data_IF_089036718924
#
_entry.id   IF_089036718924
#
_cell.length_a   1.000
_cell.length_b   1.000
_cell.length_c   1.000
_cell.angle_alpha   90.00
_cell.angle_beta   90.00
_cell.angle_gamma   90.00
#
_symmetry.space_group_name_H-M   'P 1'
#
loop_
_entity.id
_entity.type
_entity.pdbx_description
1 polymer ?
#
# COMPACT_ATOMS: atom_id res chain seq x y z
N UNK A 1 14.96 -11.16 -5.07
CA UNK A 1 15.71 -12.32 -4.17
C UNK A 1 15.44 -11.57 -2.39
N UNK A 2 16.41 -11.27 -1.95
CA UNK A 2 16.01 -10.41 -0.65
C UNK A 2 17.45 -9.18 -0.50
N UNK A 3 16.88 -8.67 -1.52
CA UNK A 3 17.37 -7.12 -2.10
C UNK A 3 17.50 -5.99 -0.93
N UNK A 4 18.46 -5.13 -1.52
CA UNK A 4 18.31 -3.82 -0.99
C UNK A 4 18.89 -3.06 -2.30
N UNK A 5 17.49 -2.25 -2.40
CA UNK A 5 17.77 -0.84 -3.91
C UNK A 5 17.43 0.18 -2.97
N UNK A 6 18.62 1.27 -3.59
CA UNK A 6 19.01 2.57 -3.50
C UNK A 6 18.78 3.46 -4.57
N UNK A 7 17.37 3.92 -4.84
CA UNK A 7 17.63 5.37 -5.95
C UNK A 7 18.21 6.32 -5.92
N UNK A 8 18.30 6.80 -4.87
CA UNK A 8 19.27 7.88 -4.57
C UNK A 8 19.25 9.57 -4.91
N UNK A 9 19.35 10.32 -5.61
CA UNK A 9 18.50 11.40 -6.04
C UNK A 9 18.48 11.48 -7.55
N UNK A 10 17.05 11.94 -7.52
CA UNK A 10 16.36 12.03 -8.91
C UNK A 10 14.90 11.77 -8.67
N UNK A 11 14.53 10.96 -10.23
CA UNK A 11 12.80 10.27 -10.81
C UNK A 11 13.53 8.81 -10.42
N UNK A 12 13.63 7.84 -9.57
CA UNK A 12 13.86 6.38 -9.91
C UNK A 12 12.71 5.34 -9.80
N UNK A 13 12.94 4.51 -10.42
CA UNK A 13 11.84 3.03 -11.01
C UNK A 13 12.94 2.39 -9.75
N UNK A 14 11.96 1.48 -8.46
CA UNK A 14 12.65 0.79 -7.86
C UNK A 14 11.37 -0.93 -7.83
N UNK A 15 12.03 -1.41 -8.76
CA UNK A 15 11.30 -3.10 -8.44
C UNK A 15 12.50 -3.76 -8.19
N UNK A 16 12.13 -4.40 -6.73
CA UNK A 16 12.45 -5.58 -6.00
C UNK A 16 12.04 -6.88 -6.76
N UNK A 17 11.16 -7.06 -7.09
CA UNK A 17 10.69 -8.69 -7.47
C UNK A 17 10.63 -9.42 -6.79
N UNK A 18 10.83 -10.70 -6.61
CA UNK A 18 10.33 -11.63 -5.86
C UNK A 18 11.71 -11.89 -4.78
N UNK A 19 11.18 -11.83 -3.54
CA UNK A 19 11.49 -11.78 -1.89
C UNK A 19 11.16 -11.25 -1.54
N UNK A 20 12.21 -10.81 -0.65
CA UNK A 20 11.64 -10.15 0.72
C UNK A 20 12.82 -8.85 0.35
N UNK A 21 12.16 -7.79 0.01
CA UNK A 21 12.81 -6.34 -0.36
C UNK A 21 12.86 -5.10 0.52
N UNK A 22 14.07 -4.75 0.50
CA UNK A 22 14.12 -2.77 1.23
C UNK A 22 14.31 -2.18 -0.22
N UNK A 23 13.77 -0.91 -0.16
CA UNK A 23 12.99 -0.10 -1.46
C UNK A 23 13.54 1.21 -1.03
N UNK A 24 14.61 1.81 -1.16
CA UNK A 24 15.10 3.41 -0.54
C UNK A 24 15.20 4.29 -1.88
N UNK A 25 13.72 5.20 -1.69
CA UNK A 25 13.92 6.14 -2.67
C UNK A 25 14.91 6.84 -2.93
N UNK A 26 15.29 8.09 -1.60
CA UNK A 26 15.99 8.77 -1.42
C UNK A 26 15.31 10.01 -1.89
N UNK A 27 15.92 11.08 -2.64
CA UNK A 27 15.68 12.31 -2.77
C UNK A 27 14.77 12.29 -4.34
N UNK A 28 13.80 12.54 -4.50
CA UNK A 28 13.18 12.83 -5.67
C UNK A 28 11.58 11.96 -5.83
N UNK A 29 10.88 12.12 -7.05
CA UNK A 29 9.76 11.41 -7.35
C UNK A 29 9.74 10.17 -7.62
N UNK A 30 9.84 9.11 -6.94
CA UNK A 30 10.75 7.98 -6.75
C UNK A 30 9.19 6.94 -7.01
N UNK A 31 8.96 5.60 -7.89
CA UNK A 31 8.31 4.76 -8.32
C UNK A 31 8.61 3.46 -7.89
N UNK A 32 7.71 2.75 -6.33
CA UNK A 32 7.56 1.67 -6.57
C UNK A 32 6.91 0.47 -7.27
N UNK A 33 7.45 -0.48 -7.58
CA UNK A 33 6.61 -1.23 -8.40
C UNK A 33 6.60 -2.71 -7.62
N UNK A 34 5.22 -3.22 -6.91
CA UNK A 34 5.02 -4.30 -6.58
C UNK A 34 3.83 -5.23 -7.20
N UNK A 35 3.74 -6.20 -6.97
CA UNK A 35 3.04 -6.88 -7.52
C UNK A 35 2.55 -8.24 -7.16
N UNK A 36 2.10 -9.55 -7.62
CA UNK A 36 1.95 -10.87 -6.90
C UNK A 36 3.27 -11.82 -7.29
N UNK A 37 3.69 -12.31 -5.87
CA UNK A 37 4.72 -13.13 -5.84
C UNK A 37 5.80 -11.95 -5.44
N UNK A 38 5.80 -10.87 -5.51
CA UNK A 38 6.91 -9.86 -4.91
C UNK A 38 6.79 -9.99 -3.68
N UNK A 39 6.66 -11.12 -2.46
CA UNK A 39 7.24 -11.12 -1.25
C UNK A 39 6.80 -10.07 -0.11
N UNK A 40 7.45 -9.47 0.60
CA UNK A 40 7.24 -9.36 1.72
C UNK A 40 8.24 -7.62 1.72
N UNK A 41 7.75 -6.39 0.70
CA UNK A 41 8.82 -5.96 0.47
C UNK A 41 8.37 -4.59 1.89
N UNK A 42 9.73 -4.27 1.58
CA UNK A 42 9.69 -2.30 2.70
C UNK A 42 10.16 -1.46 2.36
N UNK A 43 9.64 -0.38 1.68
CA UNK A 43 9.72 1.09 1.29
C UNK A 43 10.00 2.36 2.20
N UNK A 44 11.84 2.35 2.20
CA UNK A 44 11.58 3.79 2.90
C UNK A 44 11.67 5.24 1.94
N UNK A 45 10.93 5.66 2.17
CA UNK A 45 10.53 6.53 1.04
C UNK A 45 10.81 8.00 2.07
N UNK A 46 11.65 8.28 2.79
CA UNK A 46 12.45 8.87 3.97
C UNK A 46 13.56 9.90 2.78
N UNK A 47 13.38 11.01 2.76
CA UNK A 47 14.50 11.98 2.37
C UNK A 47 15.64 12.59 3.26
N UNK A 48 16.50 12.56 2.89
CA UNK A 48 17.51 13.74 3.85
C UNK A 48 17.57 15.20 3.45
N UNK A 49 16.84 15.45 2.19
CA UNK A 49 17.05 16.81 1.79
C UNK A 49 15.80 17.41 2.47
N UNK A 50 14.88 16.70 3.44
CA UNK A 50 13.78 17.71 4.06
C UNK A 50 12.40 17.88 3.41
N UNK A 51 11.30 17.11 3.34
CA UNK A 51 10.03 17.03 2.64
C UNK A 51 9.07 18.57 3.13
N UNK A 52 8.08 18.65 2.55
CA UNK A 52 6.85 19.49 3.45
C UNK A 52 6.04 18.86 2.86
N UNK A 53 5.43 17.79 1.59
CA UNK A 53 4.80 17.40 0.86
C UNK A 53 5.23 15.95 0.78
N UNK A 54 4.05 15.09 0.55
CA UNK A 54 4.36 13.53 0.21
C UNK A 54 4.82 13.35 -1.58
N UNK A 55 5.48 12.56 -2.07
CA UNK A 55 6.00 12.49 -2.89
C UNK A 55 5.88 11.14 -3.35
N UNK A 56 6.68 10.98 -4.65
CA UNK A 56 6.65 9.53 -5.18
C UNK A 56 5.42 8.71 -5.49
N UNK A 57 5.33 7.25 -5.97
CA UNK A 57 4.44 6.60 -5.84
C UNK A 57 4.45 4.83 -5.85
N UNK A 58 3.70 4.50 -5.61
CA UNK A 58 3.64 2.85 -5.79
C UNK A 58 2.62 2.28 -6.98
N UNK A 59 3.39 1.65 -7.57
CA UNK A 59 2.78 0.80 -8.53
C UNK A 59 2.07 -0.78 -8.61
N UNK A 60 0.88 -0.69 -8.57
CA UNK A 60 0.42 -2.07 -8.00
C UNK A 60 -0.32 -2.66 -9.17
N UNK A 61 0.76 -4.31 -9.79
CA UNK A 61 -0.12 -5.02 -10.56
C UNK A 61 -1.55 -6.00 -10.63
N UNK A 62 -1.92 -5.14 -9.49
CA UNK A 62 -3.56 -6.05 -9.65
C UNK A 62 -4.45 -4.63 -9.05
N UNK A 63 -5.80 -5.33 -9.62
CA UNK A 63 -6.79 -4.38 -9.47
C UNK A 63 -6.71 -3.88 -7.68
N UNK A 64 -7.39 -2.40 -8.19
CA UNK A 64 -7.59 -2.00 -6.34
C UNK A 64 -8.87 -2.69 -5.62
N UNK A 65 -9.80 -3.71 -5.94
CA UNK A 65 -10.79 -4.54 -5.13
C UNK A 65 -9.71 -5.40 -5.02
N UNK A 66 -8.21 -5.98 -5.01
CA UNK A 66 -7.64 -6.98 -4.69
C UNK A 66 -6.93 -6.16 -3.38
N UNK A 67 -6.82 -5.10 -3.08
CA UNK A 67 -5.75 -4.13 -2.27
C UNK A 67 -6.52 -3.92 -0.90
N UNK A 68 -6.40 -4.45 -0.23
CA UNK A 68 -6.05 -4.34 1.56
C UNK A 68 -5.39 -3.56 1.93
N UNK A 69 -5.65 -2.23 3.09
CA UNK A 69 -4.56 -1.38 3.32
C UNK A 69 -4.99 -2.08 4.85
N UNK A 70 -4.10 -1.97 5.69
CA UNK A 70 -3.40 -2.04 7.07
C UNK A 70 -2.94 -1.14 7.34
N UNK A 71 -3.24 0.03 8.89
CA UNK A 71 -2.19 0.39 9.78
C UNK A 71 -1.55 -0.46 10.36
N UNK A 72 -0.26 -0.63 10.31
CA UNK A 72 0.54 -1.61 11.57
C UNK A 72 1.93 -0.41 12.43
N UNK A 73 1.53 0.00 13.16
CA UNK A 73 1.76 0.74 14.48
C UNK A 73 1.95 2.37 13.35
N UNK A 74 3.18 2.61 13.01
CA UNK A 74 3.42 4.09 12.45
C UNK A 74 3.21 3.54 10.86
N UNK A 75 3.11 1.84 10.33
CA UNK A 75 3.34 2.10 9.24
C UNK A 75 2.35 1.26 8.29
N UNK A 76 2.05 2.25 7.00
CA UNK A 76 1.10 1.68 6.04
C UNK A 76 1.50 -0.06 5.11
N UNK A 77 1.10 -0.94 5.12
CA UNK A 77 0.66 -2.06 4.92
C UNK A 77 -0.30 -2.29 3.78
N UNK A 78 0.08 -2.45 2.31
CA UNK A 78 -0.50 -2.47 1.55
C UNK A 78 -0.60 -4.32 1.11
N UNK A 79 -1.63 -4.80 0.97
CA UNK A 79 -1.56 -6.01 0.80
C UNK A 79 -2.55 -6.82 -0.29
N UNK A 80 -2.89 -7.68 -1.12
CA UNK A 80 -3.06 -8.57 -2.35
C UNK A 80 -3.73 -9.31 -1.19
N UNK A 81 -5.00 -9.43 -1.46
CA UNK A 81 -6.03 -10.38 -1.09
C UNK A 81 -5.94 -11.88 -1.44
N UNK A 82 -5.74 -12.58 -0.68
CA UNK A 82 -5.99 -14.41 -0.95
C UNK A 82 -3.97 -14.44 -1.39
N UNK A 83 -3.36 -14.04 -1.10
CA UNK A 83 -1.69 -13.82 -0.95
C UNK A 83 -0.90 -13.25 0.01
N UNK A 84 0.23 -13.97 0.25
CA UNK A 84 1.00 -13.52 1.26
C UNK A 84 1.95 -11.98 1.04
N UNK A 85 1.49 -11.52 -0.28
CA UNK A 85 2.15 -10.32 -0.84
C UNK A 85 1.68 -9.43 -0.14
N UNK A 86 2.85 -7.92 0.09
CA UNK A 86 2.66 -6.77 1.28
C UNK A 86 3.94 -6.37 0.88
N UNK A 87 3.10 -4.64 0.51
CA UNK A 87 4.34 -3.85 0.31
C UNK A 87 4.15 -2.85 1.82
N UNK A 88 5.48 -3.10 2.53
CA UNK A 88 5.10 -1.74 3.68
C UNK A 88 5.48 -0.67 2.92
N UNK A 89 4.86 0.71 3.82
CA UNK A 89 5.36 2.11 3.59
C UNK A 89 5.65 2.42 4.98
N UNK A 90 7.47 2.52 5.44
CA UNK A 90 7.75 2.74 6.79
C UNK A 90 6.93 4.30 7.08
N UNK A 91 6.42 4.39 8.08
CA UNK A 91 6.34 5.41 9.32
C UNK A 91 5.90 6.65 8.26
N UNK A 92 5.02 6.11 7.50
CA UNK A 92 3.32 6.44 7.03
C UNK A 92 2.41 7.64 7.58
N UNK A 93 2.18 6.81 8.97
CA UNK A 93 1.38 7.78 10.10
C UNK A 93 2.11 8.62 10.97
N UNK A 94 3.76 8.68 10.85
CA UNK A 94 4.58 10.08 11.63
C UNK A 94 4.03 11.27 10.88
N UNK A 95 4.97 11.40 9.47
CA UNK A 95 4.38 12.51 8.98
C UNK A 95 4.63 12.32 7.31
N UNK A 96 4.08 13.48 6.90
CA UNK A 96 4.06 13.24 5.33
C UNK A 96 5.25 12.99 4.87
N UNK A 97 6.34 13.37 5.20
CA UNK A 97 7.60 12.93 4.20
C UNK A 97 8.04 11.79 4.42
N UNK A 98 7.65 10.74 4.56
CA UNK A 98 7.44 9.48 4.58
C UNK A 98 6.36 8.43 3.65
N UNK A 99 5.30 9.42 3.16
CA UNK A 99 4.17 9.07 2.51
C UNK A 99 4.46 9.63 0.84
N UNK A 100 4.02 7.98 0.32
CA UNK A 100 3.78 8.59 -1.13
C UNK A 100 2.50 9.15 -1.58
N UNK A 101 2.53 10.38 -2.48
CA UNK A 101 1.27 11.03 -3.22
C UNK A 101 0.47 10.14 -3.31
N UNK A 102 0.48 9.05 -4.11
CA UNK A 102 -0.21 8.18 -4.77
C UNK A 102 0.08 6.25 -4.88
N UNK A 103 -0.51 5.91 -4.86
CA UNK A 103 -0.92 4.17 -5.05
C UNK A 103 -1.18 4.06 -6.25
N UNK A 104 -1.12 3.87 -7.38
CA UNK A 104 -1.86 3.04 -8.67
C UNK A 104 -2.20 1.59 -8.94
N UNK A 105 -3.56 1.42 -9.27
CA UNK A 105 -3.52 -0.20 -9.53
C UNK A 105 -3.48 -0.54 -10.96
N UNK A 106 -3.55 -1.90 -11.10
CA UNK A 106 -3.49 -1.85 -12.74
C UNK A 106 -4.41 -1.65 -13.04
N UNK A 107 -5.83 -1.31 -12.85
CA UNK A 107 -7.25 -0.90 -13.32
C UNK A 107 -6.89 0.57 -13.70
N UNK A 108 -6.10 1.40 -13.40
CA UNK A 108 -6.13 2.56 -13.84
C UNK A 108 -6.48 3.19 -12.67
N UNK A 109 -7.17 2.94 -11.59
CA UNK A 109 -7.41 3.34 -10.07
C UNK A 109 -6.48 4.35 -9.75
N UNK A 110 -5.93 5.34 -9.19
CA UNK A 110 -5.00 5.85 -8.03
C UNK A 110 -5.64 6.52 -6.48
N UNK A 111 -5.04 5.71 -5.76
CA UNK A 111 -5.61 6.00 -4.17
C UNK A 111 -3.95 7.38 -3.64
N UNK A 112 -5.12 8.47 -3.59
CA UNK A 112 -4.00 9.63 -3.48
C UNK A 112 -3.81 9.26 -1.66
N UNK A 113 -3.13 9.99 -1.06
CA UNK A 113 -2.48 9.95 0.61
C UNK A 113 -3.33 10.32 1.37
N UNK A 114 -4.14 11.59 1.01
CA UNK A 114 -5.15 11.89 1.47
C UNK A 114 -6.43 10.62 1.92
N UNK A 115 -6.67 9.84 1.25
CA UNK A 115 -7.33 8.92 1.24
C UNK A 115 -7.54 7.50 1.64
N UNK A 116 -6.01 7.60 2.18
CA UNK A 116 -5.76 6.46 3.24
C UNK A 116 -6.42 6.21 4.32
N UNK A 117 -6.13 6.72 5.10
CA UNK A 117 -6.98 7.38 6.42
C UNK A 117 -8.37 6.55 6.43
N UNK A 118 -8.92 7.51 5.18
CA UNK A 118 -10.69 6.42 5.66
C UNK A 118 -10.65 5.31 5.05
N UNK A 119 -9.49 5.07 3.83
CA UNK A 119 -9.82 3.62 3.37
C UNK A 119 -9.57 2.48 4.51
N UNK A 120 -8.17 2.90 5.68
CA UNK A 120 -7.66 2.00 6.31
C UNK A 120 -8.56 1.72 7.76
N UNK A 121 -9.51 3.04 7.94
CA UNK A 121 -10.59 3.16 9.08
C UNK A 121 -11.62 2.32 8.56
N UNK A 122 -12.08 2.03 7.27
CA UNK A 122 -13.34 1.44 6.44
C UNK A 122 -12.67 -0.01 6.44
N UNK A 123 -11.66 -0.53 6.79
CA UNK A 123 -11.30 -1.64 6.65
C UNK A 123 -10.72 -2.09 7.81
N UNK A 124 -10.08 -2.11 8.39
CA UNK A 124 -10.16 -1.82 10.37
C UNK A 124 -11.61 -2.33 10.89
N UNK A 125 -13.03 -1.12 10.34
CA UNK A 125 -14.05 -1.48 10.98
C UNK A 125 -14.57 -2.58 10.54
N UNK A 126 -14.52 -3.55 9.25
CA UNK A 126 -14.83 -4.58 8.95
C UNK A 126 -14.04 -5.33 9.35
N UNK A 127 -12.50 -5.95 9.74
CA UNK A 127 -11.74 -6.56 10.51
C UNK A 127 -12.50 -7.17 11.80
N UNK A 128 -12.84 -5.58 12.78
CA UNK A 128 -13.16 -5.56 13.96
C UNK A 128 -14.71 -6.20 14.09
N UNK A 129 -15.68 -6.00 13.04
CA UNK A 129 -16.76 -6.72 12.65
C UNK A 129 -16.90 -7.76 12.64
N UNK A 130 -15.86 -8.52 11.59
CA UNK A 130 -15.09 -9.89 11.19
C UNK A 130 -14.91 -10.51 12.38
N UNK A 131 -14.03 -10.52 13.30
CA UNK A 131 -13.87 -10.77 14.51
C UNK A 131 -14.79 -11.52 15.38
N UNK A 132 -15.89 -10.09 15.44
CA UNK A 132 -17.23 -10.26 16.52
C UNK A 132 -18.18 -11.23 16.01
N UNK A 133 -18.24 -11.26 14.90
CA UNK A 133 -18.83 -12.73 13.84
C UNK A 133 -18.08 -13.93 13.75
N UNK A 134 -17.00 -13.63 14.24
CA UNK A 134 -16.46 -14.99 13.91
C UNK A 134 -15.29 -15.72 15.23
N UNK A 135 -16.38 -15.41 16.33
CA UNK A 135 -15.63 -15.65 17.60
C UNK A 135 -14.67 -15.18 17.94
N UNK A 136 -13.65 -14.04 17.52
CA UNK A 136 -12.71 -13.57 17.50
C UNK A 136 -11.38 -14.10 16.96
N UNK A 137 -11.61 -14.55 15.37
CA UNK A 137 -10.99 -14.81 14.55
C UNK A 137 -10.80 -14.28 14.21
N UNK A 138 -9.71 -13.00 14.17
CA UNK A 138 -9.11 -12.08 12.92
C UNK A 138 -9.71 -12.22 11.78
N UNK A 139 -9.72 -11.41 10.58
CA UNK A 139 -10.14 -11.67 9.22
C UNK A 139 -8.17 -11.44 8.97
N UNK A 140 -7.68 -12.72 7.85
CA UNK A 140 -6.49 -12.55 7.60
C UNK A 140 -6.74 -12.25 5.87
N UNK A 141 -5.99 -11.39 5.67
CA UNK A 141 -5.99 -10.67 3.89
C UNK A 141 -5.59 -11.85 3.62
N UNK A 142 -4.31 -12.26 3.69
CA UNK A 142 -3.93 -13.27 2.59
C UNK A 142 -4.21 -14.81 2.89
N UNK A 143 -5.52 -15.54 3.34
CA UNK A 143 -6.38 -16.19 2.89
C UNK A 143 -7.59 -15.79 2.06
N UNK A 144 -8.15 -14.62 1.77
CA UNK A 144 -9.37 -14.04 1.50
C UNK A 144 -9.45 -14.27 0.59
N UNK A 145 -10.71 -14.03 -0.13
CA UNK A 145 -11.32 -14.62 -1.78
C UNK A 145 -10.58 -14.07 -2.80
N UNK A 146 -9.22 -13.39 -2.69
CA UNK A 146 -8.43 -12.21 -3.54
C UNK A 146 -9.00 -11.12 -4.06
N UNK A 147 -10.35 -11.10 -3.73
CA UNK A 147 -11.06 -9.33 -3.99
C UNK A 147 -12.13 -9.51 -2.70
N UNK A 148 -12.09 -7.83 -3.05
CA UNK A 148 -12.99 -6.95 -2.03
C UNK A 148 -14.70 -7.70 -2.22
N UNK A 149 -15.19 -8.02 -1.25
CA UNK A 149 -16.87 -8.35 -1.75
C UNK A 149 -18.00 -7.76 -0.64
N UNK A 150 -17.22 -7.16 0.67
CA UNK A 150 -18.16 -6.54 1.38
C UNK A 150 -18.17 -5.47 1.47
N UNK A 151 -19.84 -5.15 1.40
CA UNK A 151 -20.58 -3.94 0.94
C UNK A 151 -19.86 -2.87 1.03
N UNK A 152 -19.74 -2.52 2.45
CA UNK A 152 -19.32 -1.00 3.13
C UNK A 152 -18.07 -0.57 2.57
N UNK A 153 -17.02 -2.16 2.67
CA UNK A 153 -15.66 -2.08 2.17
C UNK A 153 -15.29 -1.44 0.55
N UNK A 154 -16.32 -2.33 -0.42
CA UNK A 154 -16.41 -2.00 -1.59
C UNK A 154 -17.02 -0.46 -1.64
N UNK A 155 -18.06 0.27 -0.92
CA UNK A 155 -18.87 1.24 -1.09
C UNK A 155 -16.87 2.35 -0.89
N UNK A 156 -16.30 1.71 0.44
CA UNK A 156 -15.20 2.84 0.47
C UNK A 156 -14.17 2.68 -0.08
N UNK A 157 -13.80 1.57 -0.77
CA UNK A 157 -12.87 1.62 -1.85
C UNK A 157 -13.35 2.31 -2.99
N UNK A 158 -14.22 2.24 -3.41
CA UNK A 158 -14.83 2.87 -4.59
C UNK A 158 -15.14 4.75 -4.43
N UNK A 159 -14.77 4.89 -3.38
CA UNK A 159 -14.93 6.13 -2.69
C UNK A 159 -13.31 6.80 -2.53
N UNK A 160 -12.33 6.07 -2.38
CA UNK A 160 -11.27 6.40 -2.01
C UNK A 160 -10.37 6.08 -3.58
N UNK A 161 -10.71 5.05 -3.96
CA UNK A 161 -10.05 4.87 -5.24
C UNK A 161 -10.48 6.09 -6.52
N UNK A 162 -10.00 6.79 -7.12
CA UNK A 162 -10.02 7.50 -8.18
C UNK A 162 -10.03 7.37 -9.66
N UNK A 163 -10.16 7.27 -10.67
CA UNK A 163 -9.86 6.83 -11.81
C UNK A 163 -8.32 8.62 -12.57
N UNK A 164 -7.42 7.55 -12.18
CA UNK A 164 -6.14 8.58 -13.31
C UNK A 164 -6.83 9.04 -14.15
N UNK A 165 -6.40 10.51 -14.45
CA UNK A 165 -6.62 11.10 -15.36
C UNK A 165 -5.31 10.33 -16.66
N UNK A 166 -6.01 10.10 -18.05
CA UNK A 166 -5.60 9.51 -19.10
C UNK A 166 -4.16 10.34 -19.21
#
# INVERSE_FOLDING_TARGET
GSDTLVGGVGADILVGGAGDDLLIGGGGNDTYVFGTGDGHDLVDNSSAVGRSTAEGSAEIGVSKLQLWLDRAGDDLAIRILGTQDRLTIDDWFVDSNHQLASTRSSDGFALGNGAVDQLVSAMATFEANYAASHNGVAFDPATANGTITDAAVLAAANTAWRQAAA
#
